data_IF_643049216383
#
_entry.id   IF_643049216383
#
_cell.length_a   1.000
_cell.length_b   1.000
_cell.length_c   1.000
_cell.angle_alpha   90.00
_cell.angle_beta   90.00
_cell.angle_gamma   90.00
#
_symmetry.space_group_name_H-M   'P 1'
#
loop_
_entity.id
_entity.type
_entity.pdbx_description
1 polymer ?
#
# COMPACT_ATOMS: atom_id res chain seq x y z
N UNK A 1 -5.05 19.34 -23.46
CA UNK A 1 -5.72 17.91 -22.59
C UNK A 1 -5.91 18.52 -21.03
N UNK A 2 -7.00 18.69 -20.40
CA UNK A 2 -6.97 19.29 -19.14
C UNK A 2 -6.33 17.81 -18.41
N UNK A 3 -5.53 17.65 -17.38
CA UNK A 3 -5.26 16.72 -16.44
C UNK A 3 -6.65 15.90 -15.79
N UNK A 4 -8.14 16.47 -15.81
CA UNK A 4 -9.33 16.19 -14.99
C UNK A 4 -9.64 15.78 -16.60
N UNK A 5 -9.59 15.64 -17.59
CA UNK A 5 -9.96 15.14 -18.66
C UNK A 5 -9.45 13.97 -18.84
N UNK A 6 -8.04 13.70 -18.63
CA UNK A 6 -7.37 12.58 -18.82
C UNK A 6 -7.93 11.68 -17.99
N UNK A 7 -8.04 12.14 -16.36
CA UNK A 7 -8.60 11.11 -15.08
C UNK A 7 -9.81 10.66 -15.70
N UNK A 8 -10.54 11.14 -16.42
CA UNK A 8 -12.26 10.61 -16.31
C UNK A 8 -12.18 9.95 -17.81
N UNK A 9 -11.41 9.99 -18.44
CA UNK A 9 -11.31 8.99 -19.84
C UNK A 9 -11.70 7.54 -19.24
N UNK A 10 -12.31 6.76 -20.34
CA UNK A 10 -12.16 5.21 -20.37
C UNK A 10 -10.85 4.75 -19.97
N UNK A 11 -9.75 5.45 -20.70
CA UNK A 11 -8.15 4.99 -20.24
C UNK A 11 -7.61 5.74 -19.49
N UNK A 12 -7.98 6.84 -18.85
CA UNK A 12 -7.32 6.92 -17.41
C UNK A 12 -7.78 6.10 -16.54
N UNK A 13 -9.35 6.36 -16.08
CA UNK A 13 -9.85 5.06 -15.03
C UNK A 13 -9.16 4.01 -15.00
N UNK A 14 -8.55 3.45 -16.06
CA UNK A 14 -8.18 2.35 -16.37
C UNK A 14 -6.49 2.02 -15.95
N UNK A 15 -6.32 3.19 -16.00
CA UNK A 15 -4.43 3.08 -15.73
C UNK A 15 -4.27 3.32 -14.22
N UNK A 16 -5.58 4.29 -13.21
CA UNK A 16 -5.40 4.41 -12.14
C UNK A 16 -5.74 4.03 -11.42
N UNK A 17 -6.72 2.73 -11.74
CA UNK A 17 -7.11 1.56 -11.42
C UNK A 17 -6.01 0.33 -10.92
N UNK A 18 -5.23 0.40 -12.48
CA UNK A 18 -3.97 -0.76 -12.31
C UNK A 18 -3.17 -0.18 -11.54
N UNK A 19 -2.61 1.13 -11.77
CA UNK A 19 -1.60 1.22 -10.56
C UNK A 19 -2.36 1.44 -9.26
N UNK A 20 -3.06 1.76 -8.80
CA UNK A 20 -4.13 1.48 -8.11
C UNK A 20 -3.61 0.09 -6.96
N UNK A 21 -4.30 -0.68 -7.77
CA UNK A 21 -4.41 -2.53 -7.29
C UNK A 21 -2.88 -2.93 -7.28
N UNK A 22 -2.36 -2.64 -8.10
CA UNK A 22 -0.74 -2.81 -8.17
C UNK A 22 -0.19 -2.66 -6.65
N UNK A 23 -0.52 -1.07 -6.43
CA UNK A 23 0.34 -1.05 -5.13
C UNK A 23 -0.47 -1.50 -4.01
N UNK A 24 -1.73 -1.48 -4.08
CA UNK A 24 -2.70 -2.05 -3.35
C UNK A 24 -2.09 -3.78 -3.01
N UNK A 25 -1.81 -4.69 -3.50
CA UNK A 25 -1.04 -6.03 -3.58
C UNK A 25 0.44 -5.23 -3.29
N UNK A 26 1.18 -4.66 -3.66
CA UNK A 26 2.40 -4.62 -2.99
C UNK A 26 2.77 -4.28 -1.36
N UNK A 27 1.49 -2.93 -1.14
CA UNK A 27 1.11 -3.28 0.11
C UNK A 27 1.13 -4.73 1.15
N UNK A 28 0.43 -5.56 0.41
CA UNK A 28 -0.10 -6.72 0.80
C UNK A 28 1.30 -7.84 0.99
N UNK A 29 1.58 -7.92 0.10
CA UNK A 29 2.73 -8.83 0.11
C UNK A 29 3.93 -8.37 1.36
N UNK A 30 3.68 -6.97 1.60
CA UNK A 30 4.83 -6.50 2.53
C UNK A 30 4.19 -6.81 4.19
N UNK A 31 3.07 -6.97 3.86
CA UNK A 31 1.94 -7.29 5.28
C UNK A 31 2.10 -8.31 5.63
N UNK A 32 1.81 -9.52 4.68
CA UNK A 32 1.87 -10.39 4.75
C UNK A 32 3.47 -11.15 5.19
N UNK A 33 4.40 -10.59 4.54
CA UNK A 33 5.67 -10.76 4.92
C UNK A 33 6.20 -10.69 6.08
N UNK A 34 6.07 -9.17 6.77
CA UNK A 34 5.95 -9.22 8.36
C UNK A 34 5.22 -9.55 9.19
N UNK A 35 4.30 -9.70 9.09
CA UNK A 35 3.63 -11.17 9.92
C UNK A 35 3.82 -12.37 9.31
N UNK A 36 4.61 -13.00 8.55
CA UNK A 36 5.15 -14.22 8.77
C UNK A 36 6.33 -14.49 9.40
N UNK A 37 6.63 -13.17 10.24
CA UNK A 37 7.90 -13.32 11.07
C UNK A 37 7.70 -13.97 12.11
N UNK A 38 6.21 -14.18 12.59
CA UNK A 38 5.92 -14.87 13.39
C UNK A 38 6.42 -16.51 13.60
N UNK A 39 6.61 -16.94 12.23
CA UNK A 39 7.21 -18.19 12.08
C UNK A 39 8.39 -18.74 12.14
N UNK A 40 9.21 -17.48 13.17
CA UNK A 40 10.31 -17.92 13.68
C UNK A 40 10.83 -18.45 14.55
N UNK A 41 9.52 -18.58 15.18
CA UNK A 41 9.42 -19.39 16.64
C UNK A 41 11.02 -18.74 17.69
N UNK A 42 10.75 -17.62 17.78
CA UNK A 42 12.09 -16.65 18.50
C UNK A 42 10.48 -15.96 19.65
N UNK A 43 9.75 -16.69 19.98
CA UNK A 43 9.37 -15.81 20.98
C UNK A 43 8.66 -14.04 20.31
N UNK A 44 8.70 -14.13 19.42
CA UNK A 44 8.06 -13.45 18.74
C UNK A 44 8.99 -11.75 18.32
N UNK A 45 10.56 -11.88 18.78
CA UNK A 45 11.21 -11.35 18.52
C UNK A 45 11.65 -10.72 16.84
N UNK A 46 11.56 -11.32 16.19
CA UNK A 46 12.01 -11.05 14.60
C UNK A 46 10.63 -10.05 14.29
N UNK A 47 9.41 -10.83 14.21
CA UNK A 47 8.07 -9.39 14.28
C UNK A 47 8.32 -8.35 14.83
N UNK A 48 8.64 -8.41 16.25
CA UNK A 48 8.50 -7.24 17.26
C UNK A 48 9.56 -6.22 16.87
N UNK A 49 10.42 -6.70 16.20
CA UNK A 49 11.77 -5.86 15.67
C UNK A 49 11.32 -5.27 14.04
N UNK A 50 10.43 -5.95 13.39
CA UNK A 50 10.21 -5.55 12.09
C UNK A 50 8.81 -4.41 12.33
N UNK A 51 7.93 -4.65 13.22
CA UNK A 51 7.08 -3.77 13.18
C UNK A 51 7.32 -2.84 13.89
N UNK A 52 8.34 -2.85 14.77
CA UNK A 52 8.78 -0.98 15.61
C UNK A 52 9.70 -0.46 14.68
N UNK A 53 10.40 -1.20 13.04
CA UNK A 53 10.90 -0.44 12.25
C UNK A 53 9.89 -0.12 11.40
N UNK A 54 8.64 -0.61 11.08
CA UNK A 54 7.31 -0.44 10.56
C UNK A 54 6.92 1.12 10.77
N UNK A 55 6.98 1.48 12.39
CA UNK A 55 5.79 2.35 12.98
C UNK A 55 7.45 3.22 13.06
N UNK A 56 8.68 3.54 13.11
CA UNK A 56 9.41 4.06 13.96
C UNK A 56 10.47 4.95 12.35
N UNK A 57 10.05 5.24 11.13
CA UNK A 57 10.38 5.78 9.90
C UNK A 57 9.08 6.69 9.53
N UNK A 58 9.71 7.56 9.27
CA UNK A 58 8.89 8.50 8.57
C UNK A 58 8.38 8.44 7.34
N UNK A 59 9.19 7.38 6.33
CA UNK A 59 8.98 6.98 5.02
C UNK A 59 7.67 6.43 5.27
N UNK A 60 7.21 5.16 6.10
CA UNK A 60 6.61 4.25 6.57
C UNK A 60 5.34 5.39 6.99
N UNK A 61 5.68 6.05 7.59
CA UNK A 61 4.25 6.93 7.72
C UNK A 61 3.52 8.16 6.54
N UNK A 62 4.46 8.12 5.59
CA UNK A 62 4.05 8.49 4.41
C UNK A 62 3.42 7.68 3.91
N UNK A 63 3.88 6.51 3.43
CA UNK A 63 3.05 5.13 3.19
C UNK A 63 1.95 5.07 3.66
N UNK A 64 1.87 5.23 4.97
CA UNK A 64 0.45 5.09 5.39
C UNK A 64 -0.75 5.68 4.71
N UNK A 65 -0.19 7.01 4.67
CA UNK A 65 -1.44 7.90 4.63
C UNK A 65 -1.71 8.01 2.81
N UNK A 66 -0.65 7.61 2.15
CA UNK A 66 -0.62 7.19 0.66
C UNK A 66 -1.36 6.00 0.58
N UNK A 67 -1.48 5.01 1.76
CA UNK A 67 -1.97 4.12 1.47
C UNK A 67 -3.84 4.42 1.46
N UNK A 68 -4.14 5.21 2.25
CA UNK A 68 -5.56 5.41 2.29
C UNK A 68 -5.83 6.11 1.38
N UNK A 69 -5.19 7.28 0.99
CA UNK A 69 -5.42 7.66 -0.17
C UNK A 69 -5.47 6.62 -1.47
N UNK A 70 -4.80 5.91 -2.03
CA UNK A 70 -4.59 4.90 -2.52
C UNK A 70 -5.69 3.67 -2.70
N UNK A 71 -6.02 3.48 -1.28
CA UNK A 71 -7.57 2.33 -1.34
C UNK A 71 -8.60 3.60 -1.58
N UNK A 72 -9.27 4.49 -1.22
CA UNK A 72 -10.48 5.19 -2.11
C UNK A 72 -10.18 5.54 -3.30
N UNK A 73 -8.95 5.81 -3.86
CA UNK A 73 -8.91 5.96 -5.26
C UNK A 73 -9.22 5.00 -5.77
N UNK A 74 -8.90 3.61 -5.43
CA UNK A 74 -9.10 2.02 -6.22
C UNK A 74 -10.50 2.15 -6.00
N UNK A 75 -11.03 2.11 -4.77
CA UNK A 75 -12.56 2.16 -4.42
C UNK A 75 -13.17 2.79 -5.65
N UNK A 76 -13.10 4.23 -5.57
CA UNK A 76 -14.02 5.24 -6.05
C UNK A 76 -13.97 5.34 -7.69
N UNK A 77 -12.63 5.12 -8.61
CA UNK A 77 -12.55 5.11 -10.00
C UNK A 77 -12.58 3.07 -10.41
N UNK A 78 -13.12 2.11 -9.51
CA UNK A 78 -12.74 0.28 -9.76
C UNK A 78 -14.58 0.24 -9.86
#
# INVERSE_FOLDING_TARGET
MKWSDFLTSAVGKKLVMGLTGLFLISFLVVHVGVNACIWANDDGVMFNKAAHFMGATVVVRIMEVGLFIGIFLHIIQG
#
